data_IF_447790428129
#
_entry.id   IF_447790428129
#
_cell.length_a   1.000
_cell.length_b   1.000
_cell.length_c   1.000
_cell.angle_alpha   90.00
_cell.angle_beta   90.00
_cell.angle_gamma   90.00
#
_symmetry.space_group_name_H-M   'P 1'
#
loop_
_entity.id
_entity.type
_entity.pdbx_description
1 polymer ?
#
# COMPACT_ATOMS: atom_id res chain seq x y z
N UNK A 1 -26.08 -7.70 -18.90
CA UNK A 1 -25.53 -7.75 -17.70
C UNK A 1 -26.55 -8.81 -17.09
N UNK A 2 -26.09 -10.20 -17.32
CA UNK A 2 -26.80 -10.99 -16.17
C UNK A 2 -26.45 -10.96 -14.28
N UNK A 3 -27.86 -10.49 -14.34
CA UNK A 3 -27.75 -10.25 -12.36
C UNK A 3 -28.14 -11.87 -12.18
N UNK A 4 -27.16 -12.52 -11.80
CA UNK A 4 -26.95 -13.50 -10.96
C UNK A 4 -27.19 -13.54 -9.69
N UNK A 5 -28.91 -13.55 -9.30
CA UNK A 5 -28.92 -13.43 -8.12
C UNK A 5 -27.73 -14.60 -7.12
N UNK A 6 -27.80 -13.55 -5.97
CA UNK A 6 -26.22 -14.72 -5.12
C UNK A 6 -26.73 -15.86 -4.67
N UNK A 7 -26.82 -17.50 -5.40
CA UNK A 7 -27.89 -18.67 -5.05
C UNK A 7 -27.01 -19.11 -3.74
N UNK A 8 -28.41 -19.84 -2.86
CA UNK A 8 -28.01 -19.75 -2.04
C UNK A 8 -26.75 -20.71 -1.32
N UNK A 9 -26.78 -21.68 -2.39
CA UNK A 9 -25.15 -22.36 -2.27
C UNK A 9 -24.07 -22.18 -2.49
N UNK A 10 -24.24 -20.25 -3.01
CA UNK A 10 -22.76 -19.48 -3.04
C UNK A 10 -22.85 -18.98 -1.41
N UNK A 11 -23.46 -18.69 -0.99
CA UNK A 11 -23.91 -18.18 0.44
C UNK A 11 -23.41 -18.91 0.94
N UNK A 12 -23.69 -20.49 1.20
CA UNK A 12 -23.33 -21.49 2.03
C UNK A 12 -21.87 -21.97 2.08
N UNK A 13 -21.49 -21.88 0.55
CA UNK A 13 -19.52 -22.03 0.00
C UNK A 13 -18.84 -20.64 1.12
N UNK A 14 -19.47 -19.77 1.19
CA UNK A 14 -18.57 -18.53 1.80
C UNK A 14 -18.11 -19.23 3.12
N UNK A 15 -19.24 -19.86 3.72
CA UNK A 15 -19.34 -20.08 5.28
C UNK A 15 -18.13 -21.24 5.61
N UNK A 16 -17.73 -21.64 5.08
CA UNK A 16 -16.39 -22.13 4.77
C UNK A 16 -15.39 -21.45 5.39
N UNK A 17 -15.51 -20.67 4.68
CA UNK A 17 -13.87 -19.42 5.45
C UNK A 17 -14.62 -18.90 7.02
N UNK A 18 -15.61 -19.07 7.41
CA UNK A 18 -15.73 -19.35 9.19
C UNK A 18 -14.51 -20.37 9.73
N UNK A 19 -13.69 -20.83 9.14
CA UNK A 19 -12.68 -21.74 9.60
C UNK A 19 -11.44 -20.75 9.47
N UNK A 20 -11.61 -19.82 8.50
CA UNK A 20 -10.05 -18.76 8.77
C UNK A 20 -10.36 -18.24 10.17
N UNK A 21 -11.65 -17.98 11.19
CA UNK A 21 -11.42 -17.42 12.60
C UNK A 21 -11.12 -18.78 13.26
N UNK A 22 -10.66 -20.44 12.78
CA UNK A 22 -9.78 -21.17 14.16
C UNK A 22 -8.48 -20.39 14.21
N UNK A 23 -8.39 -19.32 14.36
CA UNK A 23 -7.43 -18.86 14.51
C UNK A 23 -6.17 -18.61 15.31
N UNK A 24 -6.48 -19.76 16.00
CA UNK A 24 -5.62 -19.76 17.67
C UNK A 24 -3.57 -19.80 17.24
N UNK A 25 -3.41 -19.86 15.83
CA UNK A 25 -2.03 -19.86 15.28
C UNK A 25 -1.76 -18.34 15.13
N UNK A 26 -2.78 -17.83 14.33
CA UNK A 26 -2.87 -15.98 14.04
C UNK A 26 -2.84 -15.25 14.91
N UNK A 27 -3.53 -15.11 16.01
CA UNK A 27 -3.88 -14.41 17.33
C UNK A 27 -2.02 -14.47 17.98
N UNK A 28 -1.08 -15.20 17.67
CA UNK A 28 0.27 -14.81 18.39
C UNK A 28 0.91 -14.27 17.10
N UNK A 29 0.26 -14.24 15.94
CA UNK A 29 1.92 -13.27 14.92
C UNK A 29 0.96 -11.90 14.97
N UNK A 30 -0.73 -12.05 14.90
CA UNK A 30 -0.87 -10.46 15.02
C UNK A 30 -1.00 -9.89 16.43
N UNK A 31 -0.85 -10.65 17.38
CA UNK A 31 -0.46 -10.08 18.91
C UNK A 31 1.26 -9.48 18.64
N UNK A 32 2.44 -10.09 17.67
CA UNK A 32 3.21 -9.51 17.47
C UNK A 32 3.51 -8.59 16.37
N UNK A 33 2.67 -7.93 15.45
CA UNK A 33 2.33 -7.57 14.41
C UNK A 33 1.78 -5.87 15.23
N UNK A 34 1.00 -6.27 16.37
CA UNK A 34 0.17 -5.00 16.88
C UNK A 34 1.23 -4.61 18.01
N UNK A 35 2.42 -5.64 18.28
CA UNK A 35 3.15 -4.70 19.54
C UNK A 35 4.56 -4.08 18.47
N UNK A 36 4.79 -4.69 17.32
CA UNK A 36 5.80 -4.04 16.66
C UNK A 36 5.29 -2.84 15.84
N UNK A 37 3.79 -2.78 15.68
CA UNK A 37 3.40 -1.59 15.14
C UNK A 37 3.13 -0.16 16.67
N UNK A 38 2.85 -0.50 17.54
CA UNK A 38 3.10 0.33 18.97
C UNK A 38 4.27 0.45 19.12
N UNK A 39 5.52 -0.31 19.10
CA UNK A 39 6.81 0.30 19.16
C UNK A 39 6.92 1.59 17.98
N UNK A 40 7.13 0.97 16.71
CA UNK A 40 7.54 2.13 15.91
C UNK A 40 6.45 2.98 15.24
N UNK A 41 5.06 3.40 16.35
CA UNK A 41 4.21 3.91 15.67
C UNK A 41 4.37 5.28 15.02
N UNK A 42 5.23 5.78 15.83
CA UNK A 42 5.58 7.21 15.51
C UNK A 42 6.03 7.12 14.20
N UNK A 43 7.31 6.78 13.88
CA UNK A 43 8.36 6.34 12.68
C UNK A 43 7.30 6.06 11.69
N UNK A 44 6.31 5.05 12.04
CA UNK A 44 5.10 4.49 10.90
C UNK A 44 3.80 5.42 10.54
N UNK A 45 3.78 6.85 11.52
CA UNK A 45 2.84 7.25 10.91
C UNK A 45 4.03 8.58 10.10
N UNK A 46 4.79 8.97 10.77
CA UNK A 46 5.54 9.85 10.19
C UNK A 46 5.93 9.70 9.04
N UNK A 47 6.98 8.20 8.36
CA UNK A 47 6.96 7.95 6.97
C UNK A 47 5.48 7.78 6.03
N UNK A 48 4.62 7.16 6.53
CA UNK A 48 3.10 6.50 5.57
C UNK A 48 2.87 8.28 5.45
N UNK A 49 2.50 9.02 6.50
CA UNK A 49 2.63 10.59 6.16
C UNK A 49 3.24 10.90 4.83
N UNK A 50 4.67 10.74 4.92
CA UNK A 50 5.86 11.23 4.29
C UNK A 50 5.13 10.89 2.61
N UNK A 51 5.17 9.83 2.40
CA UNK A 51 4.63 8.99 1.39
C UNK A 51 2.97 9.34 0.86
N UNK A 52 2.09 9.57 1.50
CA UNK A 52 0.75 10.22 1.50
C UNK A 52 0.85 11.90 0.72
N UNK A 53 1.74 12.54 1.73
CA UNK A 53 2.31 13.95 0.45
C UNK A 53 2.85 13.94 -0.49
N UNK A 54 4.19 12.96 -1.01
CA UNK A 54 4.40 12.18 -1.90
C UNK A 54 3.57 12.02 -3.19
N UNK A 55 2.11 11.32 -2.88
CA UNK A 55 1.42 11.06 -3.68
C UNK A 55 0.65 12.23 -4.01
N UNK A 56 0.33 12.33 -2.87
CA UNK A 56 -0.26 14.47 -3.40
C UNK A 56 0.16 15.28 -4.31
N UNK A 57 1.33 15.05 -4.01
CA UNK A 57 2.52 16.20 -4.87
C UNK A 57 2.61 15.81 -6.44
N UNK A 58 2.85 14.45 -6.92
CA UNK A 58 3.04 13.48 -7.51
C UNK A 58 1.67 13.87 -8.54
N UNK A 59 0.33 14.07 -8.05
CA UNK A 59 -0.64 14.12 -8.60
C UNK A 59 -1.19 15.51 -9.31
N UNK A 60 -0.70 16.61 -8.08
CA UNK A 60 -0.63 17.75 -8.77
C UNK A 60 0.16 17.97 -10.27
N UNK A 61 2.08 17.67 -9.93
CA UNK A 61 2.39 17.44 -10.98
C UNK A 61 2.15 16.90 -12.69
N UNK A 62 1.29 15.78 -12.25
CA UNK A 62 1.24 15.10 -13.25
C UNK A 62 -0.42 15.86 -14.22
N UNK A 63 -1.28 16.08 -12.56
CA UNK A 63 -2.47 16.89 -13.49
C UNK A 63 -1.83 18.10 -14.67
N UNK A 64 -1.34 18.84 -13.84
CA UNK A 64 -0.35 20.43 -14.97
C UNK A 64 0.19 20.06 -16.28
N UNK A 65 0.58 18.33 -15.89
CA UNK A 65 1.42 18.04 -17.43
C UNK A 65 0.68 17.47 -18.52
N UNK A 66 -0.36 16.78 -17.79
CA UNK A 66 -1.66 16.28 -18.37
C UNK A 66 -3.20 16.49 -18.61
N UNK A 67 -3.46 17.65 -17.75
CA UNK A 67 -4.90 18.40 -18.12
C UNK A 67 -5.09 18.52 -20.06
N UNK A 68 -3.84 19.11 -20.75
CA UNK A 68 -4.65 19.59 -21.67
C UNK A 68 -3.68 18.14 -22.87
N UNK A 69 -3.86 17.10 -22.47
CA UNK A 69 -3.64 15.95 -23.12
C UNK A 69 -5.01 15.60 -23.83
N UNK A 70 -4.62 14.79 -25.35
CA UNK A 70 -5.93 14.85 -26.06
C UNK A 70 -6.46 12.99 -25.43
N UNK A 71 -5.20 12.50 -25.12
CA UNK A 71 -5.17 10.73 -24.62
C UNK A 71 -5.59 10.78 -23.51
N UNK A 72 -5.11 11.83 -22.67
CA UNK A 72 -5.11 11.15 -21.08
C UNK A 72 -5.44 12.55 -19.85
N UNK A 73 -5.92 13.45 -21.06
CA UNK A 73 -6.47 14.55 -19.86
C UNK A 73 -8.08 14.09 -19.57
N UNK A 74 -8.84 13.00 -19.92
CA UNK A 74 -10.29 12.34 -18.66
C UNK A 74 -9.24 12.32 -17.66
N UNK A 75 -8.30 11.41 -17.34
CA UNK A 75 -7.93 11.69 -15.93
C UNK A 75 -7.30 11.84 -15.56
N UNK A 76 -6.81 13.20 -16.10
CA UNK A 76 -6.12 14.32 -15.19
C UNK A 76 -6.90 15.70 -15.45
N UNK A 77 -8.47 15.63 -15.24
CA UNK A 77 -9.39 16.81 -15.15
C UNK A 77 -9.37 17.83 -14.13
N UNK A 78 -8.62 16.90 -13.01
CA UNK A 78 -8.87 17.45 -11.90
C UNK A 78 -7.97 17.07 -10.94
N UNK A 79 -7.30 17.54 -9.75
CA UNK A 79 -6.38 17.19 -8.59
C UNK A 79 -6.92 15.52 -7.80
N UNK A 80 -7.98 15.90 -7.41
CA UNK A 80 -9.02 14.55 -7.09
C UNK A 80 -8.90 13.66 -7.69
N UNK A 81 -9.47 14.03 -9.27
CA UNK A 81 -9.47 12.85 -10.31
C UNK A 81 -7.96 11.96 -10.71
N UNK A 82 -6.63 12.92 -10.65
CA UNK A 82 -5.24 12.27 -10.67
C UNK A 82 -4.92 11.14 -9.56
N UNK A 83 -5.64 11.37 -8.38
CA UNK A 83 -5.27 10.67 -7.68
C UNK A 83 -4.78 9.41 -7.60
N UNK A 84 -6.02 8.45 -8.35
CA UNK A 84 -6.22 7.45 -8.41
C UNK A 84 -5.30 6.77 -9.38
N UNK A 85 -5.09 7.43 -11.12
CA UNK A 85 -4.33 7.03 -11.74
C UNK A 85 -2.75 6.99 -11.06
N UNK A 86 -2.55 8.21 -10.78
CA UNK A 86 -1.18 8.19 -10.20
C UNK A 86 -1.05 7.39 -9.17
N UNK A 87 -1.70 6.79 -8.00
CA UNK A 87 -1.58 5.91 -7.16
C UNK A 87 -0.77 4.75 -7.73
N UNK A 88 -1.96 4.50 -8.72
CA UNK A 88 -1.76 2.81 -9.92
C UNK A 88 0.26 3.34 -10.51
N UNK A 89 0.26 4.40 -10.93
CA UNK A 89 1.11 4.41 -11.42
C UNK A 89 2.62 4.52 -10.22
N UNK A 90 2.40 4.97 -8.83
CA UNK A 90 3.18 4.71 -7.92
C UNK A 90 3.71 3.04 -7.18
N UNK A 91 2.38 2.29 -7.78
CA UNK A 91 2.38 1.26 -7.43
C UNK A 91 3.09 -0.02 -8.03
N UNK A 92 3.20 0.56 -9.57
CA UNK A 92 4.13 -0.07 -10.91
C UNK A 92 2.87 -0.79 -11.78
N UNK A 93 2.02 0.27 -11.36
CA UNK A 93 0.89 -0.21 -12.76
C UNK A 93 1.20 1.25 -13.77
N UNK A 94 1.25 0.80 -15.05
CA UNK A 94 1.18 1.76 -15.92
C UNK A 94 0.36 1.74 -16.77
N UNK A 95 -1.12 1.76 -16.75
CA UNK A 95 -2.09 1.82 -17.43
C UNK A 95 -1.82 2.80 -18.78
N UNK A 96 -1.43 3.81 -18.57
CA UNK A 96 -1.38 4.97 -19.22
C UNK A 96 0.19 5.51 -20.05
N UNK A 97 -0.17 5.12 -21.18
CA UNK A 97 1.16 4.98 -22.21
C UNK A 97 1.16 6.88 -22.87
N UNK A 98 0.74 7.12 -22.69
CA UNK A 98 0.36 8.67 -23.75
C UNK A 98 0.72 9.34 -22.90
N UNK A 99 1.54 9.62 -22.34
CA UNK A 99 2.13 10.97 -21.43
C UNK A 99 2.57 12.01 -22.09
N UNK A 100 2.45 13.23 -22.47
CA UNK A 100 3.54 14.02 -22.70
C UNK A 100 4.66 14.45 -22.79
N UNK A 101 5.19 14.97 -23.21
CA UNK A 101 6.84 15.16 -23.15
C UNK A 101 7.94 15.48 -22.07
N UNK A 102 7.11 16.58 -21.65
CA UNK A 102 7.46 16.57 -20.26
C UNK A 102 6.77 16.01 -19.56
N UNK A 103 5.80 15.35 -19.47
CA UNK A 103 4.80 14.23 -18.51
C UNK A 103 5.50 12.84 -18.26
N UNK A 104 6.66 12.61 -19.22
CA UNK A 104 7.26 11.66 -19.09
C UNK A 104 8.94 11.83 -18.11
N UNK A 105 8.92 13.10 -18.55
CA UNK A 105 10.78 13.22 -17.69
C UNK A 105 9.96 13.15 -16.03
N UNK A 106 8.58 13.86 -16.16
CA UNK A 106 8.52 14.13 -14.71
C UNK A 106 7.79 12.59 -13.88
N UNK A 107 7.00 12.09 -15.22
CA UNK A 107 6.38 10.94 -14.20
C UNK A 107 7.78 9.40 -13.99
N UNK A 108 8.54 9.91 -15.06
CA UNK A 108 10.11 9.14 -14.39
C UNK A 108 11.28 9.19 -13.76
N UNK A 109 10.93 10.64 -12.93
CA UNK A 109 11.52 11.44 -11.89
C UNK A 109 10.39 10.54 -10.62
N UNK A 110 9.24 11.18 -10.60
CA UNK A 110 8.52 10.25 -9.73
C UNK A 110 8.48 8.56 -9.25
N UNK A 111 8.81 7.88 -10.76
CA UNK A 111 8.76 6.63 -10.52
C UNK A 111 9.77 6.49 -9.58
N UNK A 112 10.92 6.53 -9.89
CA UNK A 112 12.27 6.26 -8.75
C UNK A 112 12.19 6.58 -7.49
N UNK A 113 11.49 8.14 -7.35
CA UNK A 113 11.57 8.67 -6.00
C UNK A 113 10.25 8.07 -5.43
N UNK A 114 9.21 7.84 -5.74
CA UNK A 114 8.49 7.10 -5.02
C UNK A 114 8.63 5.86 -4.77
N UNK A 115 9.37 5.09 -5.27
CA UNK A 115 9.40 3.73 -4.94
C UNK A 115 10.09 3.73 -3.50
N UNK A 116 11.40 4.72 -3.70
CA UNK A 116 12.61 4.51 -2.02
C UNK A 116 11.50 5.42 -1.45
N UNK A 117 10.56 6.30 -1.66
CA UNK A 117 9.62 6.98 -0.26
C UNK A 117 8.53 5.86 -0.18
N UNK A 118 7.99 4.97 -0.35
CA UNK A 118 6.91 3.90 -0.30
C UNK A 118 7.76 2.85 0.26
N UNK A 119 9.03 2.48 0.37
CA UNK A 119 10.07 1.00 0.58
C UNK A 119 9.97 1.44 1.76
N UNK A 120 10.47 2.98 2.37
CA UNK A 120 10.80 3.48 4.01
C UNK A 120 9.74 2.80 5.26
N UNK A 121 8.20 3.23 4.78
CA UNK A 121 7.12 2.24 6.14
C UNK A 121 7.39 0.66 6.02
N UNK A 122 7.35 0.24 4.96
CA UNK A 122 7.42 -1.04 5.04
C UNK A 122 8.66 -1.55 5.11
N UNK A 123 9.87 -1.02 5.21
CA UNK A 123 11.22 -1.49 5.90
C UNK A 123 11.11 -1.19 7.56
N UNK A 124 10.86 0.02 8.02
CA UNK A 124 10.29 -0.17 9.21
C UNK A 124 9.58 -1.14 9.92
N UNK A 125 8.15 -1.68 8.90
CA UNK A 125 7.59 -2.96 9.32
C UNK A 125 8.20 -3.81 9.03
N UNK A 126 9.41 -4.66 8.39
CA UNK A 126 9.93 -5.70 8.38
C UNK A 126 11.12 -5.77 8.91
N UNK A 127 11.84 -4.69 9.96
CA UNK A 127 12.61 -4.43 10.98
C UNK A 127 12.19 -4.79 12.06
N UNK A 128 10.87 -4.46 12.34
CA UNK A 128 10.37 -4.32 13.93
C UNK A 128 9.91 -6.04 13.99
N UNK A 129 9.41 -6.31 12.54
CA UNK A 129 9.25 -7.84 12.85
C UNK A 129 10.35 -8.59 12.72
N UNK A 130 11.42 -8.44 12.87
CA UNK A 130 12.49 -9.10 12.76
C UNK A 130 13.12 -9.19 14.28
N UNK A 131 13.54 -7.38 14.85
CA UNK A 131 13.16 -7.89 16.35
C UNK A 131 12.32 -8.44 17.36
N UNK A 132 11.25 -8.13 17.22
CA UNK A 132 10.37 -9.14 17.88
C UNK A 132 10.42 -10.47 18.07
N UNK A 133 10.82 -11.07 16.86
CA UNK A 133 10.68 -12.44 17.02
C UNK A 133 12.50 -12.84 17.14
N UNK A 134 13.33 -11.62 17.29
CA UNK A 134 14.78 -12.00 18.08
C UNK A 134 14.16 -12.32 19.42
N UNK A 135 13.68 -10.95 20.03
CA UNK A 135 13.43 -10.43 21.59
C UNK A 135 12.39 -12.14 22.36
N UNK A 136 11.84 -12.58 21.06
CA UNK A 136 10.89 -13.83 21.86
C UNK A 136 11.90 -14.84 21.84
N UNK A 137 12.78 -15.42 20.85
CA UNK A 137 13.61 -16.28 20.49
C UNK A 137 14.54 -16.42 21.87
N UNK A 138 15.00 -15.16 22.59
CA UNK A 138 15.70 -14.64 23.89
C UNK A 138 15.48 -14.93 24.91
N UNK A 139 14.30 -14.81 24.68
CA UNK A 139 13.26 -15.29 26.27
C UNK A 139 13.19 -16.67 26.45
N UNK A 140 12.86 -17.23 25.63
CA UNK A 140 13.14 -18.86 25.59
C UNK A 140 14.11 -19.24 26.50
N UNK A 141 15.75 -19.14 26.00
CA UNK A 141 16.72 -19.46 25.84
C UNK A 141 17.44 -18.94 27.23
N UNK A 142 16.74 -17.55 28.35
CA UNK A 142 16.84 -17.68 29.84
C UNK A 142 15.98 -18.13 30.76
N UNK A 143 15.01 -18.77 30.31
CA UNK A 143 13.86 -19.43 30.95
C UNK A 143 14.17 -20.75 31.63
N UNK A 144 15.03 -21.25 30.50
CA UNK A 144 15.82 -22.94 30.51
C UNK A 144 17.35 -23.13 30.98
N UNK A 145 17.64 -21.89 31.87
CA UNK A 145 18.89 -21.71 32.69
C UNK A 145 19.01 -21.35 33.97
#
# INVERSE_FOLDING_TARGET
MVEESPDFVTAVRVFRLVRLFKADKYINAFQVLGSVLAENYTLLVATSFYSVLAWFVSAALLFFTEQNNQALGVHFQSIPAALFPTLLMLTGEFPMSDFTVPGRIISGVIAVGAVAIFAVPTAVLGSGFVRAVQQAQQAQFTVDA
#
